data_IF_867700128720
#
_entry.id   IF_867700128720
#
_cell.length_a   1.000
_cell.length_b   1.000
_cell.length_c   1.000
_cell.angle_alpha   90.00
_cell.angle_beta   90.00
_cell.angle_gamma   90.00
#
_symmetry.space_group_name_H-M   'P 1'
#
loop_
_entity.id
_entity.type
_entity.pdbx_description
1 polymer ?
#
# COMPACT_ATOMS: atom_id res chain seq x y z
N UNK A 1 11.63 -4.05 -6.15
CA UNK A 1 11.80 -2.74 -5.63
C UNK A 1 13.22 -1.87 -5.04
N UNK A 2 13.84 -1.68 -5.73
CA UNK A 2 15.30 -1.32 -5.77
C UNK A 2 15.57 -0.05 -6.56
N UNK A 3 14.89 1.29 -6.89
CA UNK A 3 15.20 2.14 -7.00
C UNK A 3 16.02 3.50 -6.44
N UNK A 4 16.82 3.81 -6.71
CA UNK A 4 18.22 3.99 -5.77
C UNK A 4 17.96 5.94 -4.66
N UNK A 5 16.52 5.67 -4.17
CA UNK A 5 16.49 6.73 -3.20
C UNK A 5 15.27 6.93 -2.07
N UNK A 6 15.29 6.94 -1.19
CA UNK A 6 14.21 6.64 -0.04
C UNK A 6 12.38 7.13 -0.14
N UNK A 7 12.80 7.72 -1.56
CA UNK A 7 11.19 8.50 -1.34
C UNK A 7 10.19 7.79 -2.85
N UNK A 8 10.75 7.10 -3.66
CA UNK A 8 10.16 6.07 -4.88
C UNK A 8 9.30 5.10 -4.46
N UNK A 9 9.96 4.70 -3.05
CA UNK A 9 9.24 3.14 -2.72
C UNK A 9 7.65 3.31 -1.57
N UNK A 10 7.24 4.45 -1.91
CA UNK A 10 6.38 5.07 -1.44
C UNK A 10 5.33 5.39 -2.55
N UNK A 11 5.52 6.28 -3.28
CA UNK A 11 5.08 6.28 -4.98
C UNK A 11 4.80 4.53 -5.28
N UNK A 12 5.39 3.62 -4.93
CA UNK A 12 5.25 2.53 -6.24
C UNK A 12 4.21 2.06 -4.89
N UNK A 13 3.79 1.69 -4.04
CA UNK A 13 3.09 1.24 -3.06
C UNK A 13 1.86 1.96 -3.21
N UNK A 14 1.51 3.39 -3.46
CA UNK A 14 0.29 3.69 -3.96
C UNK A 14 0.09 3.56 -5.66
N UNK A 15 1.11 3.45 -6.26
CA UNK A 15 0.53 2.81 -7.81
C UNK A 15 0.47 1.65 -7.61
N UNK A 16 1.03 0.84 -7.07
CA UNK A 16 0.17 -0.63 -6.58
C UNK A 16 -1.10 -0.72 -6.26
N UNK A 17 -1.24 -0.08 -5.15
CA UNK A 17 -2.74 -0.22 -4.67
C UNK A 17 -3.64 0.33 -5.46
N UNK A 18 -3.66 1.52 -6.03
CA UNK A 18 -4.23 2.10 -7.62
C UNK A 18 -4.59 1.63 -8.64
N UNK A 19 -3.06 0.86 -9.19
CA UNK A 19 -3.64 0.29 -10.62
C UNK A 19 -3.32 -0.85 -10.58
N UNK A 20 -2.60 -1.76 -9.97
CA UNK A 20 -2.59 -2.69 -9.24
C UNK A 20 -3.38 -4.00 -9.58
N UNK A 21 -3.36 -5.17 -10.59
CA UNK A 21 -4.13 -6.22 -9.78
C UNK A 21 -4.13 -6.91 -9.04
N UNK A 22 -4.41 -8.82 -8.77
CA UNK A 22 -4.36 -9.38 -7.84
C UNK A 22 -2.96 -9.99 -7.86
N UNK A 23 -3.02 -9.97 -9.16
CA UNK A 23 -1.52 -10.87 -10.06
C UNK A 23 -0.29 -9.77 -9.91
N UNK A 24 -0.45 -8.09 -9.35
CA UNK A 24 0.38 -7.39 -9.05
C UNK A 24 1.07 -6.99 -7.60
N UNK A 25 0.50 -8.04 -7.12
CA UNK A 25 0.73 -8.57 -5.34
C UNK A 25 2.31 -8.97 -5.24
N UNK A 26 3.00 -10.08 -6.20
CA UNK A 26 4.02 -10.34 -5.72
C UNK A 26 4.88 -9.50 -5.84
N UNK A 27 5.61 -8.51 -6.15
CA UNK A 27 6.34 -7.14 -5.50
C UNK A 27 6.40 -7.00 -4.44
N UNK A 28 5.49 -6.51 -3.71
CA UNK A 28 5.12 -6.38 -2.53
C UNK A 28 5.23 -7.57 -1.18
N UNK A 29 4.70 -8.52 -1.71
CA UNK A 29 4.77 -9.73 -1.09
C UNK A 29 6.30 -10.42 -0.97
N UNK A 30 7.42 -10.06 -1.68
CA UNK A 30 8.43 -10.61 -1.93
C UNK A 30 9.41 -9.28 -1.25
N UNK A 31 8.85 -8.38 -1.14
CA UNK A 31 9.68 -7.34 -0.24
C UNK A 31 9.26 -7.18 0.85
N UNK A 32 7.75 -7.93 1.63
CA UNK A 32 7.79 -8.00 2.88
C UNK A 32 9.15 -9.14 3.19
N UNK A 33 8.29 -10.43 2.91
CA UNK A 33 9.31 -11.78 3.00
C UNK A 33 10.67 -11.01 3.14
N UNK A 34 11.36 -10.21 2.54
CA UNK A 34 13.09 -9.66 2.35
C UNK A 34 12.96 -9.23 3.50
N UNK A 35 12.17 -8.14 3.93
CA UNK A 35 12.64 -6.90 5.03
C UNK A 35 11.71 -7.01 5.96
N UNK A 36 10.68 -7.54 6.21
CA UNK A 36 9.66 -7.53 7.61
C UNK A 36 10.34 -8.10 8.35
N UNK A 37 11.16 -9.07 8.10
CA UNK A 37 11.83 -10.10 9.32
C UNK A 37 12.90 -9.54 9.86
N UNK A 38 13.59 -8.64 9.20
CA UNK A 38 14.94 -7.90 9.66
C UNK A 38 15.04 -6.71 10.46
N UNK A 39 15.02 -6.35 11.58
CA UNK A 39 14.72 -5.00 12.54
C UNK A 39 15.56 -4.01 12.03
N UNK A 40 16.70 -4.20 11.58
CA UNK A 40 17.58 -3.47 11.28
C UNK A 40 17.10 -2.94 10.10
N UNK A 41 16.59 -3.25 9.04
CA UNK A 41 16.15 -2.51 7.78
C UNK A 41 15.10 -1.59 8.38
N UNK A 42 14.76 -0.58 8.73
CA UNK A 42 13.44 0.71 8.83
C UNK A 42 13.08 1.00 7.07
N UNK A 43 12.79 0.88 6.56
CA UNK A 43 12.70 0.99 4.97
C UNK A 43 11.08 1.35 4.79
N UNK A 44 10.42 0.81 3.56
CA UNK A 44 9.13 1.03 3.59
C UNK A 44 8.14 0.21 4.00
N UNK A 45 8.40 -0.64 4.72
CA UNK A 45 7.70 -1.93 5.24
C UNK A 45 6.10 -1.69 5.45
N UNK A 46 6.03 0.18 6.03
CA UNK A 46 4.55 0.21 6.48
C UNK A 46 3.76 0.49 5.55
N UNK A 47 4.72 0.94 4.05
CA UNK A 47 3.83 1.47 2.99
C UNK A 47 3.50 0.58 2.30
N UNK A 48 4.29 -0.68 1.97
CA UNK A 48 3.89 -2.00 1.42
C UNK A 48 2.87 -2.78 2.51
N UNK A 49 2.95 -2.93 3.69
CA UNK A 49 1.82 -3.25 4.36
C UNK A 49 0.14 -2.39 4.16
N UNK A 50 0.59 -1.25 3.95
CA UNK A 50 -1.10 -0.90 3.55
C UNK A 50 -1.53 -0.99 1.91
N UNK A 51 -0.46 -1.18 1.25
CA UNK A 51 -0.92 -1.22 0.20
C UNK A 51 -1.41 -2.74 -0.14
N UNK A 52 -0.69 -3.71 0.37
CA UNK A 52 -1.27 -5.35 0.43
C UNK A 52 -2.56 -5.59 1.09
N UNK A 53 -2.84 -4.53 2.30
CA UNK A 53 -4.29 -4.41 3.25
C UNK A 53 -4.95 -3.82 1.99
N UNK A 54 -4.62 -2.63 1.32
CA UNK A 54 -5.24 -2.20 0.09
C UNK A 54 -6.13 -3.13 -0.69
N UNK A 55 -4.97 -3.96 -1.68
CA UNK A 55 -5.67 -4.89 -2.59
C UNK A 55 -6.28 -5.93 -1.94
N UNK A 56 -6.22 -6.47 -0.65
CA UNK A 56 -7.18 -7.21 0.19
C UNK A 56 -8.53 -7.22 0.17
N UNK A 57 -8.50 -5.89 0.00
CA UNK A 57 -10.22 -5.23 0.28
C UNK A 57 -10.99 -5.88 -1.20
N UNK A 58 -10.52 -6.00 -2.00
CA UNK A 58 -10.79 -7.03 -3.65
C UNK A 58 -11.53 -8.26 -3.12
N UNK A 59 -12.64 -8.82 -3.71
CA UNK A 59 -13.10 -9.92 -3.89
C UNK A 59 -12.18 -11.09 -4.37
N UNK A 60 -11.85 -12.12 -3.57
CA UNK A 60 -11.00 -13.33 -3.64
C UNK A 60 -9.64 -13.19 -3.00
N UNK A 61 -8.96 -11.85 -2.41
CA UNK A 61 -7.67 -11.50 -2.39
C UNK A 61 -7.21 -11.86 -0.73
N UNK A 62 -6.13 -12.65 -0.32
CA UNK A 62 -6.45 -12.60 1.09
C UNK A 62 -4.25 -12.94 1.24
N UNK A 63 -3.99 -11.95 0.71
CA UNK A 63 -2.16 -11.85 0.57
C UNK A 63 -1.64 -11.31 2.01
N UNK A 64 -2.61 -10.51 2.81
CA UNK A 64 -1.69 -9.96 4.26
C UNK A 64 -1.57 -10.90 5.28
N UNK A 65 -2.48 -11.85 4.80
CA UNK A 65 -2.71 -12.73 6.33
C UNK A 65 -2.12 -13.59 6.58
N UNK A 66 -1.15 -14.03 5.70
CA UNK A 66 0.36 -14.20 6.22
C UNK A 66 1.21 -13.66 7.04
N UNK A 67 1.06 -12.78 6.86
CA UNK A 67 2.32 -11.52 7.42
C UNK A 67 1.75 -11.48 8.82
N UNK A 68 0.07 -11.12 8.85
CA UNK A 68 -0.49 -10.39 10.43
C UNK A 68 -1.17 -10.79 11.01
N UNK A 69 -1.21 -12.93 10.75
CA UNK A 69 -1.63 -14.06 11.12
C UNK A 69 -1.07 -14.04 12.73
N UNK A 70 -1.07 -14.60 13.69
CA UNK A 70 -0.29 -15.02 15.24
C UNK A 70 0.93 -15.81 14.70
N UNK A 71 2.05 -15.29 14.94
CA UNK A 71 3.59 -15.93 14.61
C UNK A 71 4.18 -15.01 13.06
N UNK A 72 2.96 -14.33 12.60
CA UNK A 72 3.37 -13.87 11.18
C UNK A 72 4.39 -13.23 11.54
N UNK A 73 5.50 -12.18 10.14
CA UNK A 73 6.64 -11.69 10.05
C UNK A 73 6.22 -10.25 10.59
N UNK A 74 4.97 -9.68 10.67
CA UNK A 74 4.73 -8.53 11.49
C UNK A 74 5.34 -8.90 13.03
N UNK A 75 4.63 -9.84 13.50
CA UNK A 75 5.41 -9.39 15.24
C UNK A 75 6.57 -9.71 15.44
N UNK A 76 7.97 -9.68 14.28
CA UNK A 76 8.86 -10.13 14.44
C UNK A 76 9.59 -9.00 14.29
N UNK A 77 8.66 -7.92 13.59
CA UNK A 77 9.26 -7.03 12.38
C UNK A 77 9.61 -5.12 13.90
N UNK A 78 10.13 -4.75 13.31
CA UNK A 78 10.78 -3.34 14.38
C UNK A 78 9.31 -2.70 14.23
N UNK A 79 8.41 -2.60 13.25
CA UNK A 79 7.13 -2.06 13.56
C UNK A 79 6.17 -2.88 14.79
N UNK A 80 5.86 -4.03 14.94
CA UNK A 80 5.81 -4.04 15.84
C UNK A 80 5.99 -3.84 17.44
N UNK A 81 7.54 -3.71 17.51
CA UNK A 81 8.60 -2.77 18.75
C UNK A 81 7.90 -1.24 19.08
N UNK A 82 7.25 -0.71 17.84
CA UNK A 82 7.10 0.76 17.78
C UNK A 82 5.35 0.76 18.44
N UNK A 83 4.82 -0.47 18.40
CA UNK A 83 3.37 -0.44 18.42
C UNK A 83 2.92 -0.27 17.01
N UNK A 84 3.51 -0.18 15.57
CA UNK A 84 2.60 0.54 14.96
C UNK A 84 1.85 -0.22 14.46
N UNK A 85 -0.27 0.31 14.23
CA UNK A 85 -0.91 -0.39 13.77
C UNK A 85 -0.79 -0.51 12.12
N UNK A 86 -0.74 -2.10 11.72
CA UNK A 86 -0.74 -1.98 10.25
C UNK A 86 -2.16 -1.30 9.64
N UNK A 87 -2.99 -0.98 10.13
CA UNK A 87 -4.44 -0.49 9.73
C UNK A 87 -3.87 1.04 9.53
N UNK A 88 -3.24 2.04 10.29
CA UNK A 88 -2.93 3.30 10.18
C UNK A 88 -2.27 3.35 8.22
N UNK A 89 -1.36 2.46 8.13
CA UNK A 89 -0.76 2.82 6.88
C UNK A 89 -1.84 2.48 5.63
N UNK A 90 -2.53 1.98 5.79
CA UNK A 90 -3.60 1.46 5.02
C UNK A 90 -4.81 2.64 4.55
N UNK A 91 -5.08 3.34 5.75
CA UNK A 91 -6.04 3.97 5.75
C UNK A 91 -5.60 5.47 5.38
N UNK A 92 -4.11 5.71 5.25
CA UNK A 92 -3.14 6.77 4.50
C UNK A 92 -3.40 6.10 2.92
N UNK A 93 -2.92 4.97 2.84
CA UNK A 93 -3.32 4.24 0.78
C UNK A 93 -4.55 4.70 0.54
N UNK A 94 -6.19 4.57 1.56
CA UNK A 94 -7.32 5.05 1.00
C UNK A 94 -8.23 6.06 0.27
N UNK A 95 -7.26 6.62 1.86
CA UNK A 95 -7.02 8.32 1.42
C UNK A 95 -6.72 9.00 -0.07
N UNK A 96 -5.75 8.42 -0.05
CA UNK A 96 -4.51 8.45 -1.38
C UNK A 96 -5.37 8.25 -2.90
N UNK A 97 -5.63 6.74 -2.38
CA UNK A 97 -6.61 6.07 -3.76
C UNK A 97 -8.01 6.76 -4.18
N UNK A 98 -8.44 6.97 -2.92
CA UNK A 98 -9.82 8.12 -3.03
C UNK A 98 -9.96 9.65 -3.37
N UNK A 99 -8.83 10.01 -3.48
CA UNK A 99 -8.39 11.88 -3.71
C UNK A 99 -8.26 11.52 -5.07
N UNK A 100 -6.83 10.70 -5.83
CA UNK A 100 -7.14 10.05 -6.98
C UNK A 100 -8.38 9.60 -7.81
N UNK A 101 -9.69 8.95 -7.07
CA UNK A 101 -10.71 9.13 -8.00
C UNK A 101 -11.18 10.21 -7.83
N UNK A 102 -11.43 11.07 -6.92
CA UNK A 102 -12.17 12.21 -7.37
C UNK A 102 -11.73 13.14 -8.03
N UNK A 103 -10.45 13.36 -8.36
CA UNK A 103 -9.57 13.93 -9.23
C UNK A 103 -9.82 14.27 -10.30
N UNK A 104 -10.50 12.60 -11.21
CA UNK A 104 -10.05 12.15 -12.08
C UNK A 104 -11.88 12.03 -12.45
N UNK A 105 -12.98 11.76 -11.44
CA UNK A 105 -14.64 12.18 -11.26
C UNK A 105 -14.59 13.56 -11.47
N UNK A 106 -14.12 14.37 -10.87
CA UNK A 106 -14.18 16.06 -11.02
C UNK A 106 -13.99 16.28 -12.54
N UNK A 107 -12.56 15.74 -13.44
CA UNK A 107 -12.42 15.65 -14.66
C UNK A 107 -13.37 15.69 -15.83
N UNK A 108 -14.19 14.62 -15.63
CA UNK A 108 -15.48 14.51 -16.67
C UNK A 108 -17.07 15.34 -16.25
N UNK A 109 -16.55 16.41 -15.57
CA UNK A 109 -17.52 17.52 -15.59
C UNK A 109 -17.35 18.84 -16.46
N UNK A 110 -18.48 17.82 -17.89
CA UNK A 110 -18.58 19.01 -18.59
C UNK A 110 -18.45 20.53 -18.07
N UNK A 111 -17.37 20.75 -19.80
CA UNK A 111 -17.48 22.59 -19.39
C UNK A 111 -18.61 22.80 -20.36
N UNK A 112 -19.69 23.36 -19.77
CA UNK A 112 -20.62 23.74 -20.44
C UNK A 112 -20.20 25.14 -21.09
N UNK A 113 -19.97 25.60 -22.17
CA UNK A 113 -20.12 26.87 -22.40
C UNK A 113 -20.92 27.61 -22.19
N UNK A 114 -20.61 28.62 -21.52
CA UNK A 114 -21.06 29.42 -21.23
C UNK A 114 -20.86 30.77 -22.08
N UNK A 115 -21.91 30.55 -23.07
CA UNK A 115 -22.62 31.35 -24.32
C UNK A 115 -23.16 32.73 -23.38
N UNK A 116 -22.89 33.45 -22.86
CA UNK A 116 -23.33 35.19 -23.38
C UNK A 116 -22.32 36.25 -22.79
#
# INVERSE_FOLDING_TARGET
MESGGPYAGKGYCFAFARFGGAEDTEPLIDYLDRYLPHPEYRYDQSWVMGALLHLDERPGTDHATRFFAPGGLWERSWLKELNVDPAAPKDWIDRLCRFADDCMSAGDGTISHVER
#
